data_IF_347544702372
#
_entry.id   IF_347544702372
#
_cell.length_a   1.000
_cell.length_b   1.000
_cell.length_c   1.000
_cell.angle_alpha   90.00
_cell.angle_beta   90.00
_cell.angle_gamma   90.00
#
_symmetry.space_group_name_H-M   'P 1'
#
loop_
_entity.id
_entity.type
_entity.pdbx_description
1 polymer ?
#
# COMPACT_ATOMS: atom_id res chain seq x y z
N UNK A 1 -24.68 28.66 28.46
CA UNK A 1 -25.56 27.26 29.06
C UNK A 1 -24.03 26.35 28.05
N UNK A 2 -23.31 25.48 28.66
CA UNK A 2 -22.28 24.45 28.76
C UNK A 2 -23.29 23.56 28.05
N UNK A 3 -23.41 23.36 26.42
CA UNK A 3 -24.04 21.91 26.09
C UNK A 3 -23.59 20.69 26.22
N UNK A 4 -24.39 19.96 27.28
CA UNK A 4 -24.03 18.64 27.64
C UNK A 4 -23.64 17.81 26.45
N UNK A 5 -22.45 17.44 26.81
CA UNK A 5 -21.69 16.54 25.97
C UNK A 5 -22.43 15.25 25.89
N UNK A 6 -22.65 15.01 24.38
CA UNK A 6 -23.10 13.51 25.23
C UNK A 6 -21.41 12.24 25.28
N UNK A 7 -21.83 11.62 25.86
CA UNK A 7 -20.86 10.55 26.21
C UNK A 7 -20.75 9.59 25.42
N UNK A 8 -20.17 8.61 25.27
CA UNK A 8 -20.16 7.31 24.59
C UNK A 8 -18.42 6.52 24.82
N UNK A 9 -18.83 5.30 24.91
CA UNK A 9 -17.35 4.50 25.10
C UNK A 9 -17.19 3.94 23.52
N UNK A 10 -15.84 4.12 23.37
CA UNK A 10 -15.70 3.57 22.26
C UNK A 10 -14.19 2.38 22.25
N UNK A 11 -14.28 1.40 21.81
CA UNK A 11 -13.57 0.54 21.25
C UNK A 11 -13.25 0.41 20.23
N UNK A 12 -11.44 0.73 19.84
CA UNK A 12 -11.12 1.02 18.79
C UNK A 12 -10.24 -0.28 18.77
N UNK A 13 -11.20 -0.88 17.53
CA UNK A 13 -10.19 -2.08 16.84
C UNK A 13 -9.70 -2.02 14.87
N UNK A 14 -8.70 -2.49 14.78
CA UNK A 14 -8.35 -2.22 13.09
C UNK A 14 -9.22 -2.72 12.16
N UNK A 15 -10.00 -2.00 10.74
CA UNK A 15 -10.20 -2.48 10.60
C UNK A 15 -9.56 -3.17 8.44
N UNK A 16 -10.19 -3.97 8.28
CA UNK A 16 -9.79 -4.26 6.62
C UNK A 16 -9.77 -3.49 5.60
N UNK A 17 -8.45 -2.58 5.20
CA UNK A 17 -9.14 -1.58 4.37
C UNK A 17 -7.58 -1.78 3.79
N UNK A 18 -7.07 -1.57 2.21
CA UNK A 18 -6.47 -1.23 1.44
C UNK A 18 -7.13 0.29 1.04
N UNK A 19 -6.44 1.46 1.44
CA UNK A 19 -6.83 2.50 1.76
C UNK A 19 -6.32 3.39 0.19
N UNK A 20 -4.89 3.10 -0.56
CA UNK A 20 -4.26 3.47 -1.25
C UNK A 20 -4.10 2.25 -2.11
N UNK A 21 -3.67 2.24 -3.64
CA UNK A 21 -3.00 1.78 -4.75
C UNK A 21 -2.92 2.64 -5.63
N UNK A 22 -1.64 2.85 -5.83
CA UNK A 22 -0.43 4.24 -6.34
C UNK A 22 0.25 3.50 -7.62
N UNK A 23 0.33 4.26 -8.36
CA UNK A 23 1.10 4.21 -9.13
C UNK A 23 2.17 5.43 -9.72
N UNK A 24 3.27 5.55 -9.07
CA UNK A 24 4.03 6.33 -9.85
C UNK A 24 5.20 5.88 -10.95
N UNK A 25 4.73 6.17 -12.04
CA UNK A 25 5.21 5.98 -13.76
C UNK A 25 6.97 6.45 -13.20
N UNK A 26 7.09 7.65 -13.30
CA UNK A 26 8.38 8.67 -13.19
C UNK A 26 8.50 9.12 -12.04
N UNK A 27 8.78 8.55 -11.14
CA UNK A 27 9.32 9.36 -9.58
C UNK A 27 10.49 10.81 -10.15
N UNK A 28 10.45 11.49 -9.51
CA UNK A 28 11.85 12.44 -9.40
C UNK A 28 13.14 11.38 -8.71
N UNK A 29 14.35 11.85 -8.79
CA UNK A 29 15.27 11.41 -8.51
C UNK A 29 15.34 11.37 -6.56
N UNK A 30 14.97 13.47 -6.30
CA UNK A 30 14.99 13.29 -4.74
C UNK A 30 13.80 12.81 -4.03
N UNK A 31 12.60 11.71 -4.49
CA UNK A 31 11.66 10.85 -3.95
C UNK A 31 12.30 9.55 -3.94
N UNK A 32 13.17 9.58 -4.83
CA UNK A 32 13.69 7.83 -4.96
C UNK A 32 15.24 7.95 -3.11
N UNK A 33 15.76 8.96 -3.50
CA UNK A 33 16.77 9.55 -2.66
C UNK A 33 15.93 9.50 -1.10
N UNK A 34 15.05 10.47 -0.46
CA UNK A 34 14.47 10.53 0.55
C UNK A 34 13.37 8.85 1.25
N UNK A 35 12.88 8.44 0.23
CA UNK A 35 12.83 6.92 0.23
C UNK A 35 13.34 6.25 0.93
N UNK A 36 15.10 6.54 0.59
CA UNK A 36 16.02 5.22 0.71
C UNK A 36 16.12 3.82 0.08
N UNK A 37 15.88 4.03 -1.03
CA UNK A 37 15.54 2.80 -2.08
C UNK A 37 16.64 3.36 -2.80
N UNK A 38 17.71 2.05 -2.88
CA UNK A 38 18.63 2.13 -4.02
C UNK A 38 18.77 1.35 -5.11
N UNK A 39 17.75 1.02 -5.84
CA UNK A 39 17.08 -0.14 -7.09
C UNK A 39 17.55 1.28 -7.87
N UNK A 40 17.41 1.07 -9.59
CA UNK A 40 17.71 1.92 -10.60
C UNK A 40 16.20 2.43 -10.74
N UNK A 41 16.09 3.91 -11.02
CA UNK A 41 14.79 4.69 -11.54
C UNK A 41 13.88 3.86 -12.10
N UNK A 42 12.85 3.65 -11.62
CA UNK A 42 11.89 2.58 -12.24
C UNK A 42 10.32 3.41 -11.83
N UNK A 43 9.37 2.52 -11.99
CA UNK A 43 8.17 3.15 -11.37
C UNK A 43 7.94 2.51 -9.90
N UNK A 44 7.00 3.62 -9.29
CA UNK A 44 6.56 3.16 -7.98
C UNK A 44 5.52 2.45 -7.75
N UNK A 45 5.09 1.76 -6.96
CA UNK A 45 3.88 1.40 -6.48
C UNK A 45 3.40 1.33 -5.03
N UNK A 46 2.37 2.13 -4.66
CA UNK A 46 2.67 2.69 -3.41
C UNK A 46 1.25 1.93 -2.75
N UNK A 47 1.15 1.63 -1.10
CA UNK A 47 -0.14 0.78 -0.90
C UNK A 47 -0.12 1.52 0.64
N UNK A 48 -1.16 1.47 0.67
CA UNK A 48 -1.75 1.67 2.52
C UNK A 48 -2.56 0.89 2.38
N UNK A 49 -2.40 0.35 3.63
CA UNK A 49 -2.88 -0.79 4.44
C UNK A 49 -3.14 -0.97 5.61
N UNK A 50 -4.70 -1.14 6.08
CA UNK A 50 -5.01 -1.28 7.60
C UNK A 50 -5.53 -2.83 7.56
N UNK A 51 -5.58 -3.61 8.99
CA UNK A 51 -3.86 -3.57 9.18
C UNK A 51 -2.61 -3.64 9.44
N UNK A 52 -1.75 -3.37 9.66
CA UNK A 52 -0.64 -2.81 9.14
C UNK A 52 0.17 -4.15 9.23
N UNK A 53 -0.11 -4.90 9.73
CA UNK A 53 0.65 -6.36 9.56
C UNK A 53 0.29 -7.01 8.26
N UNK A 54 -1.04 -6.70 7.57
CA UNK A 54 -1.10 -6.91 5.97
C UNK A 54 -0.31 -6.13 4.94
N UNK A 55 0.64 -5.47 5.26
CA UNK A 55 1.88 -5.33 4.47
C UNK A 55 2.43 -5.83 4.46
N UNK A 56 2.89 -7.29 5.15
CA UNK A 56 3.77 -8.37 4.94
C UNK A 56 3.11 -9.42 3.94
N UNK A 57 1.78 -9.39 3.71
CA UNK A 57 1.26 -10.11 2.71
C UNK A 57 0.92 -9.74 1.39
N UNK A 58 1.17 -8.13 1.05
CA UNK A 58 1.05 -7.04 0.31
C UNK A 58 2.29 -7.14 -0.19
N UNK A 59 3.53 -7.29 0.53
CA UNK A 59 5.13 -7.43 -0.33
C UNK A 59 5.43 -9.09 -0.96
N UNK A 60 4.70 -9.71 -0.11
CA UNK A 60 5.00 -10.90 -0.76
C UNK A 60 4.25 -11.64 -1.82
N UNK A 61 2.90 -10.93 -1.77
CA UNK A 61 2.16 -11.18 -3.46
C UNK A 61 2.22 -10.54 -4.18
N UNK A 62 2.92 -9.27 -4.39
CA UNK A 62 3.35 -8.40 -5.14
C UNK A 62 4.72 -8.88 -5.73
N UNK A 63 5.75 -9.36 -4.57
CA UNK A 63 6.88 -9.80 -5.67
C UNK A 63 7.04 -11.56 -6.19
N UNK A 64 5.80 -12.14 -6.06
CA UNK A 64 5.19 -13.50 -5.84
C UNK A 64 4.82 -12.90 -7.84
N UNK A 65 4.07 -11.91 -8.14
CA UNK A 65 3.05 -11.76 -9.40
C UNK A 65 3.94 -11.10 -10.47
N UNK A 66 4.55 -10.03 -10.21
CA UNK A 66 5.44 -9.75 -11.32
C UNK A 66 7.09 -9.70 -11.09
N UNK A 67 7.58 -8.88 -11.76
CA UNK A 67 8.93 -8.60 -11.53
C UNK A 67 9.22 -7.10 -11.32
N UNK A 68 8.77 -7.47 -9.73
CA UNK A 68 8.86 -5.79 -8.93
C UNK A 68 10.02 -6.38 -7.75
N UNK A 69 10.79 -5.13 -7.49
CA UNK A 69 11.52 -5.50 -6.08
C UNK A 69 10.70 -4.71 -4.71
N UNK A 70 10.96 -5.46 -3.48
CA UNK A 70 10.20 -4.44 -2.43
C UNK A 70 11.15 -2.76 -2.46
N UNK A 71 10.99 -2.00 -2.26
CA UNK A 71 11.23 -0.82 -2.12
C UNK A 71 11.69 -0.54 -0.27
N UNK A 72 10.25 -0.99 0.06
CA UNK A 72 10.47 -1.23 1.41
C UNK A 72 9.19 -1.49 2.06
N UNK A 73 8.87 -2.06 3.13
CA UNK A 73 7.62 -2.55 4.32
C UNK A 73 7.30 -2.32 4.96
N UNK A 74 6.85 -1.33 5.68
CA UNK A 74 6.41 -1.03 6.97
C UNK A 74 5.29 -1.50 7.67
N UNK A 75 5.57 -2.72 8.45
CA UNK A 75 4.80 -3.38 9.04
C UNK A 75 3.76 -2.69 10.52
N UNK A 76 4.34 -0.86 10.90
CA UNK A 76 3.77 -0.35 11.93
C UNK A 76 3.02 0.92 11.40
N UNK A 77 3.19 1.65 9.90
CA UNK A 77 1.85 1.98 9.29
C UNK A 77 0.82 0.75 8.23
N UNK A 78 1.85 -0.11 7.59
CA UNK A 78 0.82 -0.69 6.84
C UNK A 78 1.73 0.00 5.32
N UNK A 79 2.36 0.92 5.08
CA UNK A 79 2.59 1.29 4.09
C UNK A 79 3.84 0.10 3.30
N UNK A 80 3.22 0.04 1.87
CA UNK A 80 4.40 -0.73 1.20
C UNK A 80 4.89 -0.18 0.04
N UNK A 81 5.65 0.11 -0.39
CA UNK A 81 6.72 0.49 -2.04
C UNK A 81 7.21 -0.61 -2.47
N UNK A 82 6.50 -0.72 -3.70
CA UNK A 82 7.42 -1.53 -4.80
C UNK A 82 7.82 -0.95 -5.91
N UNK A 83 8.86 -1.35 -6.77
CA UNK A 83 9.53 -0.45 -7.94
C UNK A 83 9.61 -1.75 -8.51
N UNK A 84 9.17 -1.31 -9.80
CA UNK A 84 9.69 -1.86 -11.31
C UNK A 84 9.00 -1.65 -12.26
N UNK A 85 8.98 -1.98 -13.38
CA UNK A 85 8.57 -1.26 -14.52
C UNK A 85 7.17 -1.15 -14.33
N UNK A 86 6.02 0.03 -15.36
CA UNK A 86 5.03 0.14 -15.42
C UNK A 86 3.93 -0.77 -15.26
N UNK A 87 4.15 -1.26 -15.92
CA UNK A 87 3.61 -2.80 -16.20
C UNK A 87 3.72 -3.81 -15.01
N UNK A 88 4.44 -4.06 -14.85
CA UNK A 88 4.71 -5.08 -13.56
C UNK A 88 4.37 -4.60 -12.16
N UNK A 89 4.67 -3.34 -11.78
CA UNK A 89 4.02 -2.39 -10.81
C UNK A 89 2.67 -2.52 -10.81
N UNK A 90 2.22 -2.04 -12.06
CA UNK A 90 0.43 -2.55 -12.23
C UNK A 90 -0.07 -3.60 -12.08
N UNK A 91 0.37 -4.68 -12.42
CA UNK A 91 0.06 -5.96 -12.36
C UNK A 91 0.34 -6.76 -10.81
N UNK A 92 1.46 -6.14 -10.11
CA UNK A 92 2.04 -6.38 -8.85
C UNK A 92 0.49 -5.86 -7.93
N UNK A 93 0.18 -4.65 -7.95
CA UNK A 93 -1.14 -3.72 -6.84
C UNK A 93 -2.33 -4.34 -7.55
N UNK A 94 -2.85 -4.85 -8.75
CA UNK A 94 -3.69 -5.59 -8.89
C UNK A 94 -4.02 -6.91 -8.60
N UNK A 95 -2.82 -7.61 -8.23
CA UNK A 95 -2.52 -8.89 -7.62
C UNK A 95 -3.37 -9.01 -6.56
N UNK A 96 -2.19 -7.76 -5.34
CA UNK A 96 -2.17 -7.70 -4.08
C UNK A 96 -3.90 -7.15 -3.57
N UNK A 97 -4.23 -6.07 -4.48
CA UNK A 97 -5.95 -5.81 -4.12
C UNK A 97 -7.09 -6.71 -4.25
N UNK A 98 -6.61 -7.64 -5.01
CA UNK A 98 -7.43 -8.68 -5.51
C UNK A 98 -7.10 -9.80 -4.24
N UNK A 99 -6.13 -10.17 -4.31
CA UNK A 99 -5.81 -11.09 -2.95
C UNK A 99 -6.00 -10.65 -1.48
N UNK A 100 -6.24 -9.19 -1.52
CA UNK A 100 -6.77 -8.91 -0.19
C UNK A 100 -8.38 -8.93 0.08
N UNK A 101 -8.54 -8.73 -1.28
CA UNK A 101 -10.16 -8.48 -1.05
C UNK A 101 -11.19 -9.65 -1.43
N UNK A 102 -10.42 -10.85 -2.28
CA UNK A 102 -11.08 -11.95 -2.43
C UNK A 102 -11.24 -13.09 -1.39
N UNK A 103 -9.69 -12.76 -1.39
CA UNK A 103 -9.62 -14.01 0.33
C UNK A 103 -9.39 -13.61 1.54
N UNK A 104 -9.38 -12.22 1.74
CA UNK A 104 -9.20 -11.96 2.81
C UNK A 104 -10.66 -10.79 3.42
N UNK A 105 -11.17 -10.41 2.45
CA UNK A 105 -12.52 -9.46 2.61
C UNK A 105 -11.90 -8.06 3.09
N UNK A 106 -10.69 -8.03 2.08
CA UNK A 106 -10.33 -6.38 2.75
C UNK A 106 -11.20 -5.54 1.54
N UNK A 107 -11.86 -4.48 2.07
CA UNK A 107 -12.26 -2.77 1.32
C UNK A 107 -11.21 -2.65 -0.10
N UNK A 108 -11.57 -2.33 -0.45
CA UNK A 108 -10.11 -1.96 -1.66
C UNK A 108 -10.37 -0.52 -2.86
N UNK A 109 -9.62 0.58 -3.00
CA UNK A 109 -9.53 1.51 -3.78
C UNK A 109 -9.32 0.83 -4.87
N UNK A 110 -9.45 1.92 -5.65
CA UNK A 110 -9.68 2.05 -7.39
C UNK A 110 -7.77 2.47 -7.50
N UNK A 111 -7.42 1.78 -8.45
CA UNK A 111 -5.73 2.08 -8.82
C UNK A 111 -5.73 3.19 -9.42
N UNK A 112 -4.62 4.18 -8.87
CA UNK A 112 -4.35 5.62 -9.38
C UNK A 112 -3.02 5.47 -9.90
N UNK A 113 -2.94 6.42 -10.94
CA UNK A 113 -1.31 6.21 -11.77
C UNK A 113 -1.18 7.96 -11.43
N UNK A 114 -0.01 7.88 -11.97
CA UNK A 114 0.94 9.66 -12.06
C UNK A 114 1.95 9.90 -12.77
#
# INVERSE_FOLDING_TARGET
>A
MIEDKARMIQEYVPGKQVTLAHIVANPTEDIYEKLGIQTPKNALGILTITPSEASIIAGDVATKSSNVTLGFIDRFSGSVVVVGEVSEVESALRKVIKTLHELLGFDIPTITRT
#
